data_IF_901975472006
#
_entry.id   IF_901975472006
#
_cell.length_a   1.000
_cell.length_b   1.000
_cell.length_c   1.000
_cell.angle_alpha   90.00
_cell.angle_beta   90.00
_cell.angle_gamma   90.00
#
_symmetry.space_group_name_H-M   'P 1'
#
loop_
_entity.id
_entity.type
_entity.pdbx_description
1 polymer ?
#
# COMPACT_ATOMS: atom_id res chain seq x y z
N UNK A 1 -17.61 13.21 -19.52
CA UNK A 1 -18.05 13.60 -18.12
C UNK A 1 -16.79 13.39 -17.06
N UNK A 2 -16.43 14.10 -16.28
CA UNK A 2 -15.23 13.15 -15.73
C UNK A 2 -15.65 12.84 -14.41
N UNK A 3 -14.98 11.90 -13.68
CA UNK A 3 -15.29 11.26 -12.67
C UNK A 3 -14.01 10.74 -11.75
N UNK A 4 -14.57 10.97 -10.03
CA UNK A 4 -13.69 10.73 -9.27
C UNK A 4 -14.00 9.03 -8.65
N UNK A 5 -12.63 7.95 -8.67
CA UNK A 5 -12.98 7.08 -8.43
C UNK A 5 -11.90 6.73 -7.18
N UNK A 6 -12.25 5.80 -6.46
CA UNK A 6 -11.55 5.46 -4.96
C UNK A 6 -10.52 3.78 -5.84
N UNK A 7 -9.52 4.08 -5.49
CA UNK A 7 -8.51 3.14 -5.56
C UNK A 7 -8.15 2.27 -4.59
N UNK A 8 -8.02 0.98 -4.73
CA UNK A 8 -7.53 0.06 -3.48
C UNK A 8 -6.23 -0.01 -3.61
N UNK A 9 -5.64 0.32 -2.24
CA UNK A 9 -4.25 0.23 -2.20
C UNK A 9 -3.82 -1.46 -2.47
N UNK A 10 -2.63 -0.86 -3.40
CA UNK A 10 -1.53 -2.09 -3.48
C UNK A 10 -0.18 -2.25 -2.02
N UNK A 11 -0.33 -3.40 -1.35
CA UNK A 11 0.22 -3.78 -0.10
C UNK A 11 1.98 -4.35 -0.60
N UNK A 12 2.64 -4.07 -0.47
CA UNK A 12 3.96 -4.61 -0.69
C UNK A 12 5.04 -5.00 0.84
N UNK A 13 5.32 -6.48 1.30
CA UNK A 13 6.70 -6.77 2.32
C UNK A 13 7.62 -6.19 1.91
N UNK A 14 8.28 -5.53 2.62
CA UNK A 14 9.92 -5.04 3.01
C UNK A 14 10.69 -5.94 4.14
N UNK A 15 11.66 -5.76 4.10
CA UNK A 15 12.56 -6.42 5.19
C UNK A 15 12.86 -5.66 6.26
N UNK A 16 12.64 -3.92 5.82
CA UNK A 16 12.47 -2.81 6.52
C UNK A 16 11.04 -2.64 7.37
N UNK A 17 9.96 -2.92 6.84
CA UNK A 17 8.53 -3.05 7.39
C UNK A 17 7.96 -3.82 8.37
N UNK A 18 6.96 -3.72 8.62
CA UNK A 18 6.64 -4.38 9.90
C UNK A 18 6.32 -3.80 11.20
N UNK A 19 6.72 -2.06 10.87
CA UNK A 19 5.67 -1.12 11.97
C UNK A 19 4.09 -1.44 12.28
N UNK A 20 3.81 -0.86 12.95
CA UNK A 20 2.37 -0.82 12.95
C UNK A 20 2.07 0.67 12.58
N UNK A 21 2.87 2.00 12.43
CA UNK A 21 2.28 2.96 12.60
C UNK A 21 0.67 2.88 10.92
N UNK A 22 1.58 1.73 9.71
CA UNK A 22 0.30 1.90 8.71
C UNK A 22 -0.90 1.15 9.14
N UNK A 23 -0.53 0.61 9.97
CA UNK A 23 -2.42 -0.31 10.79
C UNK A 23 -2.99 0.61 11.52
N UNK A 24 -2.17 1.38 12.37
CA UNK A 24 -2.90 2.44 13.44
C UNK A 24 -3.04 3.89 13.44
N UNK A 25 -1.89 4.30 12.67
CA UNK A 25 -2.16 5.80 11.82
C UNK A 25 -2.84 6.02 10.96
N UNK A 26 -2.83 4.73 9.71
CA UNK A 26 -3.45 4.93 8.63
C UNK A 26 -4.52 4.09 8.01
N UNK A 27 -4.87 3.05 9.40
CA UNK A 27 -5.73 2.07 8.88
C UNK A 27 -5.79 0.85 8.31
N UNK A 28 -4.82 0.88 7.36
CA UNK A 28 -4.56 -0.11 6.17
C UNK A 28 -4.93 -1.79 7.03
N UNK A 29 -5.70 -2.31 6.30
CA UNK A 29 -6.54 -3.51 6.89
C UNK A 29 -5.86 -4.50 5.42
N UNK A 30 -4.89 -5.30 6.06
CA UNK A 30 -3.93 -5.90 5.11
C UNK A 30 -3.41 -7.11 6.01
N UNK A 31 -3.20 -8.69 5.61
CA UNK A 31 -2.58 -10.00 6.02
C UNK A 31 -1.14 -9.78 5.34
N UNK A 32 -0.93 -9.02 4.57
CA UNK A 32 0.73 -8.90 4.21
C UNK A 32 1.82 -8.18 5.54
N UNK A 33 2.92 -9.11 5.54
CA UNK A 33 3.46 -8.80 6.92
C UNK A 33 4.70 -9.48 6.27
N UNK A 34 6.46 -8.96 6.51
CA UNK A 34 6.52 -7.65 7.34
C UNK A 34 5.73 -6.34 6.77
N UNK A 35 4.82 -5.60 6.88
CA UNK A 35 3.92 -4.51 5.88
C UNK A 35 5.09 -3.45 5.64
N UNK A 36 5.52 -3.05 4.04
CA UNK A 36 6.65 -1.82 4.52
C UNK A 36 5.95 -0.88 3.50
N UNK A 37 5.50 -1.29 2.45
CA UNK A 37 5.02 0.20 1.34
C UNK A 37 3.73 -0.31 0.84
N UNK A 38 2.79 1.14 0.67
CA UNK A 38 1.11 1.04 0.44
C UNK A 38 1.26 2.15 -0.61
N UNK A 39 0.99 1.32 -1.99
CA UNK A 39 0.70 1.97 -3.30
C UNK A 39 -0.88 2.30 -3.79
N UNK A 40 -1.03 3.75 -2.97
CA UNK A 40 -2.65 4.19 -3.18
C UNK A 40 -2.91 4.47 -4.63
N UNK A 41 -2.04 4.67 -5.35
CA UNK A 41 -2.34 4.94 -7.04
C UNK A 41 -1.05 4.22 -7.72
N UNK A 42 -0.76 2.97 -8.58
CA UNK A 42 0.12 3.22 -9.04
C UNK A 42 -0.58 2.46 -10.03
N UNK A 43 0.91 2.64 -11.24
CA UNK A 43 0.25 2.42 -12.66
C UNK A 43 1.72 1.77 -13.56
N UNK A 44 2.26 1.34 -12.70
CA UNK A 44 3.97 0.82 -13.02
C UNK A 44 3.16 -0.86 -13.59
N UNK A 45 3.68 -1.25 -14.25
CA UNK A 45 3.86 -2.88 -15.00
C UNK A 45 4.94 -3.23 -13.37
N UNK A 46 4.50 -4.19 -12.66
CA UNK A 46 5.32 -5.24 -11.97
C UNK A 46 5.55 -4.39 -10.52
N UNK A 47 4.72 -3.19 -9.96
CA UNK A 47 4.63 -2.27 -9.27
C UNK A 47 5.99 -1.31 -8.94
N UNK A 48 6.14 -0.22 -8.04
CA UNK A 48 7.48 0.19 -7.92
C UNK A 48 8.29 -0.72 -6.87
N UNK A 49 9.35 -0.56 -7.82
CA UNK A 49 10.29 -1.34 -6.47
C UNK A 49 10.94 -0.28 -5.50
N UNK A 50 10.73 1.08 -4.98
CA UNK A 50 11.20 2.13 -4.52
C UNK A 50 12.94 2.09 -5.04
#
# INVERSE_FOLDING_TARGET
MKKIVKIMPHYEPRMWGGGIRLKEEFHYDTDVAPLGEVYNVVALPGHADC
#
